data_IF_153099822578
#
_entry.id   IF_153099822578
#
_cell.length_a   1.000
_cell.length_b   1.000
_cell.length_c   1.000
_cell.angle_alpha   90.00
_cell.angle_beta   90.00
_cell.angle_gamma   90.00
#
_symmetry.space_group_name_H-M   'P 1'
#
loop_
_entity.id
_entity.type
_entity.pdbx_description
1 polymer ?
#
# COMPACT_ATOMS: atom_id res chain seq x y z
N UNK A 1 -2.55 8.13 -24.39
CA UNK A 1 -2.35 6.46 -24.85
C UNK A 1 -2.65 5.50 -23.13
N UNK A 2 -3.83 5.35 -22.95
CA UNK A 2 -4.31 4.55 -21.91
C UNK A 2 -4.48 3.14 -22.00
N UNK A 3 -3.49 2.45 -21.74
CA UNK A 3 -3.51 1.01 -22.17
C UNK A 3 -2.34 0.58 -21.46
N UNK A 4 -2.40 0.18 -20.16
CA UNK A 4 -1.05 -0.88 -19.55
C UNK A 4 -1.65 -1.41 -18.25
N UNK A 5 -2.85 -1.92 -18.61
CA UNK A 5 -3.27 -2.26 -17.43
C UNK A 5 -4.42 -3.31 -17.51
N UNK A 6 -4.80 -3.51 -18.98
CA UNK A 6 -5.62 -4.35 -19.32
C UNK A 6 -4.82 -5.21 -20.03
N UNK A 7 -3.53 -6.30 -19.77
CA UNK A 7 -3.44 -7.48 -20.05
C UNK A 7 -4.20 -8.36 -18.73
N UNK A 8 -5.55 -8.55 -18.92
CA UNK A 8 -6.04 -9.89 -17.92
C UNK A 8 -5.47 -10.93 -18.99
N UNK A 9 -4.33 -11.42 -18.04
CA UNK A 9 -4.20 -13.10 -18.60
C UNK A 9 -5.44 -13.99 -18.73
N UNK A 10 -5.96 -14.34 -19.30
CA UNK A 10 -7.17 -15.03 -19.53
C UNK A 10 -6.60 -16.33 -19.37
N UNK A 11 -6.60 -17.00 -17.68
CA UNK A 11 -5.97 -17.94 -17.69
C UNK A 11 -7.18 -19.10 -17.77
N UNK A 12 -6.79 -19.72 -19.32
CA UNK A 12 -7.75 -21.01 -19.68
C UNK A 12 -7.75 -22.17 -18.58
N UNK A 13 -8.90 -22.28 -17.98
CA UNK A 13 -9.55 -23.74 -17.54
C UNK A 13 -8.83 -24.03 -16.29
N UNK A 14 -8.50 -22.79 -15.14
CA UNK A 14 -8.28 -24.07 -13.95
C UNK A 14 -10.39 -23.32 -13.15
N UNK A 15 -10.50 -24.80 -13.10
CA UNK A 15 -11.53 -24.85 -11.83
C UNK A 15 -11.28 -23.29 -10.56
N UNK A 16 -12.55 -22.94 -10.07
CA UNK A 16 -12.04 -21.35 -9.70
C UNK A 16 -11.69 -21.92 -8.80
N UNK A 17 -10.62 -21.96 -8.08
CA UNK A 17 -10.16 -22.43 -6.59
C UNK A 17 -10.68 -21.08 -5.52
N UNK A 18 -11.45 -21.52 -5.10
CA UNK A 18 -11.72 -20.02 -3.80
C UNK A 18 -10.46 -19.41 -3.57
N UNK A 19 -10.59 -18.34 -3.20
CA UNK A 19 -9.49 -17.73 -3.03
C UNK A 19 -9.37 -17.64 -1.36
N UNK A 20 -8.49 -18.34 -0.84
CA UNK A 20 -8.00 -18.09 0.66
C UNK A 20 -8.16 -16.79 1.15
N UNK A 21 -8.90 -16.65 2.63
CA UNK A 21 -8.33 -16.03 3.53
C UNK A 21 -8.05 -16.52 5.09
N UNK A 22 -7.46 -16.29 5.88
CA UNK A 22 -7.06 -17.04 6.92
C UNK A 22 -8.60 -16.26 8.02
N UNK A 23 -8.33 -17.14 9.14
CA UNK A 23 -9.26 -16.09 10.82
C UNK A 23 -8.29 -15.09 10.68
N UNK A 24 -8.63 -14.24 11.39
CA UNK A 24 -8.01 -12.74 11.90
C UNK A 24 -7.28 -13.18 13.35
N UNK A 25 -6.54 -12.56 12.69
CA UNK A 25 -4.82 -12.62 13.71
C UNK A 25 -4.76 -11.19 14.56
N UNK A 26 -4.58 -11.45 15.30
CA UNK A 26 -3.56 -9.59 15.99
C UNK A 26 -2.08 -9.77 16.45
N UNK A 27 -1.52 -11.18 16.05
CA UNK A 27 -0.51 -11.56 16.39
C UNK A 27 0.36 -11.78 14.88
N UNK A 28 1.97 -11.16 15.10
CA UNK A 28 3.00 -11.14 14.32
C UNK A 28 2.76 -12.44 13.60
N UNK A 29 3.43 -12.24 12.22
CA UNK A 29 3.30 -13.96 11.66
C UNK A 29 4.46 -14.78 12.69
N UNK A 30 4.46 -16.14 12.43
CA UNK A 30 5.40 -16.88 12.83
C UNK A 30 6.96 -16.70 12.49
N UNK A 31 6.95 -16.95 10.77
CA UNK A 31 7.76 -16.30 10.00
C UNK A 31 7.62 -15.45 8.76
N UNK A 32 8.34 -14.44 8.91
CA UNK A 32 8.61 -13.07 7.88
C UNK A 32 8.56 -13.59 6.56
N UNK A 33 8.24 -13.56 5.35
CA UNK A 33 8.40 -13.34 3.96
C UNK A 33 9.81 -12.55 3.72
N UNK A 34 9.91 -10.94 4.11
CA UNK A 34 10.67 -10.02 2.99
C UNK A 34 11.26 -9.57 5.09
N UNK A 35 11.78 -8.61 4.48
CA UNK A 35 12.68 -7.99 5.96
C UNK A 35 11.82 -6.85 6.07
N UNK A 36 10.83 -6.08 4.50
CA UNK A 36 9.84 -5.08 5.06
C UNK A 36 9.19 -5.50 6.02
N UNK A 37 8.06 -6.46 5.70
CA UNK A 37 7.28 -7.61 6.66
C UNK A 37 7.59 -7.63 8.16
N UNK A 38 8.87 -8.14 8.29
CA UNK A 38 9.39 -8.18 9.78
C UNK A 38 9.57 -7.31 10.58
N UNK A 39 10.20 -5.75 9.94
CA UNK A 39 10.54 -4.33 10.36
C UNK A 39 9.00 -4.19 10.55
N UNK A 40 7.93 -3.93 9.49
CA UNK A 40 6.54 -3.53 9.78
C UNK A 40 6.20 -4.08 11.09
N UNK A 41 5.85 -5.22 11.49
CA UNK A 41 5.62 -5.85 12.72
C UNK A 41 6.52 -5.62 13.96
N UNK A 42 7.45 -5.55 14.27
CA UNK A 42 8.27 -4.59 14.85
C UNK A 42 7.90 -3.31 15.63
N UNK A 43 7.83 -2.48 14.44
CA UNK A 43 7.40 -0.92 14.77
C UNK A 43 6.02 -0.82 15.23
N UNK A 44 4.85 -1.90 14.60
CA UNK A 44 3.85 -1.64 15.11
C UNK A 44 3.47 -2.50 16.53
N UNK A 45 4.30 -3.13 17.20
CA UNK A 45 4.55 -3.61 18.32
C UNK A 45 5.41 -2.65 19.44
N UNK A 46 6.45 -1.89 18.73
CA UNK A 46 7.21 -0.36 19.82
C UNK A 46 6.26 0.54 19.92
N UNK A 47 5.71 0.83 18.91
CA UNK A 47 4.73 1.48 18.93
C UNK A 47 3.53 1.49 19.67
N UNK A 48 3.12 0.19 19.89
CA UNK A 48 1.82 -0.71 20.77
C UNK A 48 0.88 0.00 19.46
N UNK A 49 0.82 0.04 18.50
CA UNK A 49 -0.36 0.15 17.12
C UNK A 49 -1.08 -1.29 17.49
N UNK A 50 -1.71 -1.35 17.62
CA UNK A 50 -2.82 -2.52 17.78
C UNK A 50 -3.39 -2.33 15.96
N UNK A 51 -3.37 -3.60 15.78
CA UNK A 51 -3.84 -4.60 14.12
C UNK A 51 -4.80 -5.67 14.58
N UNK A 52 -5.26 -6.09 13.28
CA UNK A 52 -5.89 -7.52 13.04
C UNK A 52 -5.09 -7.62 11.31
N UNK A 53 -5.20 -9.09 11.15
CA UNK A 53 -4.28 -9.14 10.01
C UNK A 53 -4.64 -10.41 9.43
N UNK A 54 -4.82 -10.71 7.93
CA UNK A 54 -5.14 -12.08 7.54
C UNK A 54 -3.91 -12.58 6.93
N UNK A 55 -3.75 -14.11 6.92
CA UNK A 55 -2.62 -14.63 5.69
C UNK A 55 -3.92 -15.35 4.40
N UNK A 56 -3.77 -15.06 2.94
CA UNK A 56 -4.22 -14.87 1.85
C UNK A 56 -3.61 -15.66 1.38
N UNK A 57 -3.96 -16.19 -0.13
CA UNK A 57 -3.58 -16.44 -1.55
C UNK A 57 -2.99 -15.84 -2.08
N UNK A 58 -2.11 -14.91 -3.23
CA UNK A 58 -1.62 -14.35 -3.71
C UNK A 58 -2.71 -13.10 -4.33
N UNK A 59 -2.92 -11.96 -3.56
CA UNK A 59 -3.95 -11.09 -3.78
C UNK A 59 -2.99 -9.76 -4.70
N UNK A 60 -3.06 -9.65 -6.26
CA UNK A 60 -2.53 -8.20 -6.67
C UNK A 60 -3.36 -7.74 -7.16
N UNK A 61 -4.40 -7.92 -7.56
CA UNK A 61 -5.56 -6.55 -7.90
C UNK A 61 -6.50 -6.50 -6.77
N UNK A 62 -7.75 -5.20 -7.15
CA UNK A 62 -8.45 -4.53 -6.08
C UNK A 62 -9.43 -6.01 -6.13
N UNK A 63 -9.95 -6.51 -7.19
CA UNK A 63 -10.82 -7.45 -7.38
C UNK A 63 -10.60 -8.99 -6.31
N UNK A 64 -9.04 -9.25 -6.09
CA UNK A 64 -8.38 -10.15 -4.84
C UNK A 64 -8.70 -9.49 -3.80
N UNK A 65 -8.90 -8.40 -3.45
CA UNK A 65 -8.80 -7.66 -2.03
C UNK A 65 -10.24 -7.59 -1.66
N UNK A 66 -11.42 -7.96 -2.49
CA UNK A 66 -12.96 -8.03 -2.51
C UNK A 66 -13.24 -8.91 -0.62
N UNK A 67 -12.70 -10.05 -0.99
CA UNK A 67 -12.48 -11.12 0.31
C UNK A 67 -12.19 -10.92 1.27
N UNK A 68 -11.04 -9.88 1.15
CA UNK A 68 -10.35 -9.50 2.21
C UNK A 68 -10.91 -8.24 3.08
N UNK A 69 -11.34 -7.31 2.10
CA UNK A 69 -12.27 -6.17 2.73
C UNK A 69 -13.31 -6.69 3.77
N UNK A 70 -13.97 -7.45 3.07
CA UNK A 70 -15.15 -8.45 3.74
C UNK A 70 -14.82 -8.96 4.94
N UNK A 71 -13.49 -9.68 5.03
CA UNK A 71 -13.37 -9.85 6.54
C UNK A 71 -12.83 -9.21 7.53
N UNK A 72 -12.06 -7.93 6.89
CA UNK A 72 -11.82 -7.53 8.02
C UNK A 72 -12.41 -6.23 8.41
N UNK A 73 -13.57 -6.54 7.73
CA UNK A 73 -14.75 -5.12 7.81
C UNK A 73 -13.81 -3.31 7.53
N UNK A 74 -12.97 -3.38 6.45
CA UNK A 74 -12.40 -2.50 6.00
C UNK A 74 -12.47 -2.32 4.55
N UNK A 75 -12.00 -1.19 4.39
CA UNK A 75 -11.46 -0.72 2.94
C UNK A 75 -10.24 -0.73 2.82
N UNK A 76 -10.02 -1.81 2.03
CA UNK A 76 -8.42 -1.26 1.06
C UNK A 76 -8.50 0.03 0.11
N UNK A 77 -7.03 0.57 0.66
CA UNK A 77 -5.99 1.45 -0.14
C UNK A 77 -5.28 0.95 -1.29
N UNK A 78 -5.40 1.65 -2.06
CA UNK A 78 -3.99 1.67 -2.92
C UNK A 78 -3.05 2.75 -2.96
N UNK A 79 -2.21 1.89 -3.16
CA UNK A 79 -0.10 2.65 -2.57
C UNK A 79 0.12 2.60 -4.16
N UNK A 80 0.48 3.86 -5.08
CA UNK A 80 1.03 3.98 -5.51
C UNK A 80 2.43 4.19 -5.87
N UNK A 81 3.54 4.08 -6.33
CA UNK A 81 4.74 4.25 -6.44
C UNK A 81 5.30 5.44 -7.78
N UNK A 82 5.09 6.20 -7.47
CA UNK A 82 5.37 7.66 -8.57
C UNK A 82 6.65 8.36 -8.59
N UNK A 83 7.34 8.66 -9.85
CA UNK A 83 8.24 9.55 -9.74
C UNK A 83 7.83 10.52 -10.89
N UNK A 84 9.11 11.74 -10.76
CA UNK A 84 8.64 12.65 -12.05
C UNK A 84 9.75 12.22 -13.88
N UNK A 85 9.31 12.34 -14.39
CA UNK A 85 10.41 11.97 -15.74
C UNK A 85 11.69 11.55 -15.77
N UNK A 86 12.28 12.78 -14.74
CA UNK A 86 13.96 12.40 -14.64
C UNK A 86 13.91 11.31 -13.72
N UNK A 87 13.23 11.01 -12.78
CA UNK A 87 13.60 10.17 -11.40
C UNK A 87 14.14 10.68 -10.50
N UNK A 88 14.21 11.70 -9.83
CA UNK A 88 14.79 12.66 -8.74
C UNK A 88 13.79 13.11 -8.09
N UNK A 89 12.21 12.90 -8.31
CA UNK A 89 11.21 13.19 -7.22
C UNK A 89 10.37 11.96 -7.16
N UNK A 90 9.96 11.19 -5.77
CA UNK A 90 9.58 9.92 -5.64
C UNK A 90 8.50 10.52 -5.00
N UNK A 91 7.45 9.94 -5.30
CA UNK A 91 6.15 9.80 -4.13
C UNK A 91 5.21 8.73 -3.99
N UNK A 92 4.80 8.04 -3.19
CA UNK A 92 3.82 7.01 -2.07
C UNK A 92 2.61 7.90 -2.16
N UNK A 93 2.04 7.35 -3.20
CA UNK A 93 0.60 8.09 -3.05
C UNK A 93 -0.44 6.98 -3.25
N UNK A 94 -1.42 6.80 -1.46
CA UNK A 94 -2.54 6.13 -1.50
C UNK A 94 -3.49 7.07 -1.39
N UNK A 95 -4.57 5.98 -2.13
CA UNK A 95 -5.67 6.44 -2.34
C UNK A 95 -6.87 5.48 -1.86
N UNK A 96 -7.91 5.59 -2.18
CA UNK A 96 -8.76 4.81 -2.28
C UNK A 96 -8.78 3.65 -3.10
N UNK A 97 -9.14 2.69 -2.39
CA UNK A 97 -8.72 1.27 -3.67
C UNK A 97 -9.62 1.42 -5.07
N UNK A 98 -10.73 1.69 -4.79
CA UNK A 98 -12.17 1.86 -6.04
C UNK A 98 -11.65 2.94 -6.92
N UNK A 99 -11.27 4.03 -6.19
CA UNK A 99 -10.79 5.08 -6.82
C UNK A 99 -9.65 5.40 -8.10
N UNK A 100 -9.96 5.07 -9.30
CA UNK A 100 -9.30 5.23 -10.72
C UNK A 100 -8.14 6.70 -10.52
N UNK A 101 -7.01 6.14 -10.80
CA UNK A 101 -5.73 7.35 -11.08
C UNK A 101 -5.75 7.80 -11.82
N UNK A 102 -5.20 9.35 -11.70
CA UNK A 102 -5.36 10.26 -13.03
C UNK A 102 -4.15 10.92 -12.42
N UNK A 103 -2.84 10.67 -12.85
CA UNK A 103 -1.77 11.43 -13.19
C UNK A 103 -1.63 12.72 -13.50
N UNK A 104 -2.55 13.52 -14.07
CA UNK A 104 -3.05 14.94 -14.67
C UNK A 104 -3.55 15.35 -13.15
N UNK A 105 -4.60 14.87 -12.36
CA UNK A 105 -5.25 15.08 -11.00
C UNK A 105 -4.13 15.14 -10.27
N UNK A 106 -3.10 14.13 -9.82
CA UNK A 106 -2.37 14.13 -8.86
C UNK A 106 -1.51 15.43 -8.89
N UNK A 107 -0.81 15.60 -10.44
CA UNK A 107 0.23 16.89 -10.69
C UNK A 107 -0.69 17.58 -10.10
N UNK A 108 -2.17 18.19 -10.80
CA UNK A 108 -2.07 19.59 -10.53
C UNK A 108 -2.45 19.55 -9.00
N UNK A 109 -2.90 18.45 -8.16
CA UNK A 109 -3.42 18.75 -6.48
C UNK A 109 -2.23 19.33 -5.93
N UNK A 110 -0.65 18.33 -6.37
CA UNK A 110 0.14 19.54 -5.22
C UNK A 110 0.92 20.38 -6.35
N UNK A 111 0.85 21.05 -7.25
CA UNK A 111 1.20 22.27 -8.07
C UNK A 111 2.70 21.30 -8.58
N UNK A 112 2.92 20.27 -9.32
CA UNK A 112 4.24 19.67 -9.76
C UNK A 112 4.01 19.08 -10.91
N UNK A 113 5.52 19.00 -11.52
CA UNK A 113 5.42 18.45 -13.03
C UNK A 113 4.47 17.08 -12.96
N UNK A 114 3.90 16.55 -14.49
CA UNK A 114 3.90 14.90 -14.49
C UNK A 114 4.27 14.15 -14.30
N UNK A 115 3.94 13.56 -13.24
CA UNK A 115 4.33 11.80 -12.70
C UNK A 115 4.21 10.81 -13.89
N UNK A 116 4.68 10.15 -13.71
CA UNK A 116 4.04 8.42 -14.27
C UNK A 116 4.65 7.23 -12.73
N UNK A 117 4.09 6.09 -12.91
CA UNK A 117 4.67 4.94 -12.14
C UNK A 117 6.18 5.11 -12.30
N UNK A 118 6.83 4.85 -11.30
CA UNK A 118 8.26 4.29 -10.76
C UNK A 118 8.56 3.49 -11.10
N UNK A 119 9.69 2.86 -12.01
CA UNK A 119 10.08 1.34 -12.35
C UNK A 119 9.99 0.80 -10.99
N UNK A 120 10.21 -0.66 -11.40
CA UNK A 120 9.98 -2.01 -10.72
C UNK A 120 11.23 -2.08 -10.09
N UNK A 121 12.32 -1.50 -10.42
CA UNK A 121 13.72 -1.41 -9.25
C UNK A 121 13.80 -0.37 -8.54
N UNK A 122 13.10 0.51 -8.67
CA UNK A 122 12.91 1.80 -8.23
C UNK A 122 12.11 1.32 -6.55
N UNK A 123 11.06 0.77 -7.17
CA UNK A 123 10.24 0.15 -5.72
C UNK A 123 11.23 -0.85 -4.94
N UNK A 124 11.90 -1.93 -5.59
CA UNK A 124 12.78 -2.61 -4.60
C UNK A 124 13.66 -1.65 -3.80
N UNK A 125 14.41 -1.08 -4.73
CA UNK A 125 16.04 -0.44 -4.15
C UNK A 125 15.08 0.26 -2.80
N UNK A 126 14.40 0.96 -3.19
CA UNK A 126 13.66 2.53 -2.27
C UNK A 126 13.16 1.88 -1.46
N UNK A 127 11.96 1.24 -1.89
CA UNK A 127 10.84 0.72 -0.56
C UNK A 127 11.12 -0.58 -0.28
N UNK A 128 11.71 -1.42 -0.24
CA UNK A 128 11.71 -2.77 -0.32
C UNK A 128 10.77 -3.65 -0.61
N UNK A 129 9.96 -3.35 -1.49
CA UNK A 129 9.00 -4.40 -2.01
C UNK A 129 8.90 -4.14 -3.02
N UNK A 130 7.74 -5.09 -3.96
CA UNK A 130 7.74 -5.33 -5.29
C UNK A 130 6.20 -4.77 -5.79
N UNK A 131 5.89 -5.09 -7.17
CA UNK A 131 4.27 -4.50 -7.54
C UNK A 131 3.52 -5.58 -7.07
N UNK A 132 2.42 -4.96 -6.73
CA UNK A 132 1.14 -5.70 -5.45
C UNK A 132 1.84 -5.56 -4.02
N UNK A 133 2.27 -5.19 -3.79
CA UNK A 133 2.89 -5.46 -2.32
C UNK A 133 3.31 -4.19 -1.26
N UNK A 134 3.23 -2.71 -2.60
CA UNK A 134 3.38 -1.53 -2.01
C UNK A 134 2.74 -0.73 -0.83
N UNK A 135 2.50 -0.11 0.03
CA UNK A 135 2.28 -0.14 1.27
C UNK A 135 2.89 1.06 2.09
N UNK A 136 2.46 1.72 2.68
CA UNK A 136 2.66 2.92 3.90
C UNK A 136 4.12 2.72 4.70
N UNK A 137 3.98 1.22 4.68
CA UNK A 137 5.27 0.74 5.87
C UNK A 137 6.31 0.41 5.38
N UNK A 138 6.35 0.88 3.83
CA UNK A 138 7.66 1.06 2.86
C UNK A 138 8.30 2.23 3.35
N UNK A 139 7.80 3.44 4.03
CA UNK A 139 8.42 4.57 4.54
C UNK A 139 9.71 4.07 5.65
N UNK A 140 9.61 2.46 6.41
CA UNK A 140 10.56 2.31 7.25
C UNK A 140 11.98 1.60 6.10
N UNK A 141 11.93 1.70 4.83
CA UNK A 141 13.17 1.69 4.04
C UNK A 141 13.84 2.68 3.24
N UNK A 142 12.57 3.87 3.20
CA UNK A 142 13.34 5.29 3.06
C UNK A 142 13.83 6.22 4.21
N UNK A 143 14.98 5.43 4.68
CA UNK A 143 16.00 6.16 5.73
C UNK A 143 16.42 7.43 5.14
N UNK A 144 16.29 7.95 4.32
CA UNK A 144 17.22 9.71 3.15
C UNK A 144 15.78 10.42 3.11
N UNK A 145 14.53 9.43 3.71
CA UNK A 145 13.14 10.57 3.29
C UNK A 145 13.63 11.30 1.75
N UNK A 146 13.36 10.52 0.61
CA UNK A 146 13.50 10.89 -0.80
C UNK A 146 12.18 10.50 -1.30
N UNK A 147 11.40 9.80 -0.85
CA UNK A 147 9.90 9.68 -0.85
C UNK A 147 9.11 10.50 -0.27
N UNK A 148 8.38 11.38 -0.89
CA UNK A 148 7.50 12.57 -0.35
C UNK A 148 5.89 11.12 -0.02
N UNK A 149 5.36 11.27 0.79
CA UNK A 149 4.29 10.38 1.27
C UNK A 149 3.06 11.10 1.07
N UNK A 150 1.96 10.69 0.19
CA UNK A 150 0.76 11.70 -0.45
C UNK A 150 -0.64 10.85 0.45
N UNK A 151 -1.37 11.48 1.06
CA UNK A 151 -2.46 10.89 1.43
C UNK A 151 -3.57 11.58 0.46
N UNK A 152 -4.25 11.02 -0.18
CA UNK A 152 -5.60 11.33 -0.80
C UNK A 152 -6.74 11.62 0.08
N UNK A 153 -7.25 12.89 0.35
CA UNK A 153 -8.22 13.06 1.20
C UNK A 153 -9.16 12.25 1.65
N UNK A 154 -9.72 11.36 0.96
CA UNK A 154 -10.59 10.85 0.64
C UNK A 154 -10.66 9.44 1.76
N UNK A 155 -9.14 9.02 1.67
CA UNK A 155 -8.96 8.10 3.13
C UNK A 155 -8.95 8.17 4.23
N UNK A 156 -8.60 9.38 4.55
CA UNK A 156 -9.25 10.08 5.91
C UNK A 156 -10.60 9.89 6.54
N UNK A 157 -11.24 9.58 5.27
CA UNK A 157 -12.56 9.30 5.99
C UNK A 157 -13.12 8.12 6.48
N UNK A 158 -11.96 7.67 6.26
CA UNK A 158 -12.22 5.93 6.95
C UNK A 158 -11.03 6.13 8.43
N UNK A 159 -11.96 5.46 9.15
CA UNK A 159 -11.86 4.71 10.96
C UNK A 159 -10.74 4.18 10.52
N UNK A 160 -10.38 2.73 9.56
CA UNK A 160 -9.73 2.31 9.54
C UNK A 160 -9.12 1.96 7.91
N UNK A 161 -7.61 1.64 8.21
CA UNK A 161 -6.40 1.79 6.96
C UNK A 161 -6.68 -0.04 7.15
N UNK A 162 -6.79 -0.24 5.59
CA UNK A 162 -6.87 -1.40 4.95
C UNK A 162 -5.44 -1.14 4.41
N UNK A 163 -4.37 -2.13 4.24
CA UNK A 163 -3.10 -2.61 2.95
C UNK A 163 -2.72 -3.59 3.79
N UNK A 164 -1.36 -3.90 2.71
CA UNK A 164 -0.39 -4.90 2.64
C UNK A 164 0.28 -4.84 3.72
N UNK A 165 0.75 -5.98 4.33
CA UNK A 165 2.00 -6.00 5.30
C UNK A 165 3.20 -5.97 4.55
N UNK A 166 3.34 -5.16 3.39
CA UNK A 166 4.49 -5.10 2.48
C UNK A 166 4.84 -6.60 1.68
N UNK A 167 4.24 -7.50 1.65
CA UNK A 167 3.73 -8.90 0.99
C UNK A 167 2.35 -9.06 -0.01
N UNK A 168 2.68 -9.87 -0.88
CA UNK A 168 1.21 -10.13 -1.72
C UNK A 168 -0.05 -11.02 -1.05
N UNK A 169 0.55 -11.21 0.33
CA UNK A 169 -0.15 -12.46 0.66
C UNK A 169 -0.78 -12.37 2.13
N UNK A 170 -0.63 -11.01 2.51
CA UNK A 170 -0.57 -10.64 4.34
C UNK A 170 -1.61 -9.30 4.08
N UNK A 171 -2.23 -8.93 4.73
CA UNK A 171 -3.21 -7.80 4.63
C UNK A 171 -3.87 -7.22 6.21
N UNK A 172 -3.33 -6.25 6.62
CA UNK A 172 -4.01 -5.74 7.92
C UNK A 172 -4.95 -4.57 7.88
N UNK A 173 -5.39 -4.42 9.00
CA UNK A 173 -6.21 -3.24 9.68
C UNK A 173 -5.88 -2.49 10.27
N UNK A 174 -5.71 -1.03 9.91
CA UNK A 174 -4.73 -0.11 11.29
C UNK A 174 -5.64 1.00 11.59
N UNK A 175 -5.99 1.16 12.65
CA UNK A 175 -6.38 2.97 12.91
C UNK A 175 -5.58 3.90 11.50
N UNK A 176 -6.88 4.45 10.73
CA UNK A 176 -5.68 5.89 9.98
C UNK A 176 -5.09 6.39 10.56
N UNK A 177 -5.80 7.23 12.12
CA UNK A 177 -5.45 8.05 12.72
C UNK A 177 -3.96 7.85 13.09
N UNK A 178 -3.35 5.98 13.56
CA UNK A 178 -2.12 5.75 14.41
C UNK A 178 -1.72 5.60 12.98
N UNK A 179 -1.54 5.63 11.69
CA UNK A 179 -0.98 5.35 10.57
C UNK A 179 -0.12 7.23 10.60
N UNK A 180 -1.55 7.91 10.39
CA UNK A 180 -1.09 9.35 10.08
C UNK A 180 0.29 9.90 11.07
N UNK A 181 -0.47 9.83 12.77
CA UNK A 181 -0.02 10.77 13.77
C UNK A 181 1.12 9.35 14.50
N UNK A 182 1.31 8.54 14.13
CA UNK A 182 2.09 7.98 15.47
C UNK A 182 3.28 7.12 14.11
N UNK A 183 2.63 6.04 13.35
CA UNK A 183 3.80 5.80 12.93
C UNK A 183 4.16 6.43 11.51
N UNK A 184 3.55 7.20 10.89
CA UNK A 184 4.84 8.10 9.79
C UNK A 184 5.71 8.73 10.62
N UNK A 185 5.31 9.88 11.74
CA UNK A 185 6.32 10.59 12.44
C UNK A 185 7.66 9.74 12.84
N UNK A 186 7.28 8.31 13.74
CA UNK A 186 8.15 7.66 13.72
C UNK A 186 9.24 7.33 13.10
N UNK A 187 8.52 6.86 11.48
CA UNK A 187 9.39 6.88 10.59
C UNK A 187 10.05 7.94 10.00
N UNK A 188 9.78 8.58 10.90
CA UNK A 188 10.29 10.02 10.77
C UNK A 188 9.63 11.13 8.50
N UNK A 189 8.62 10.51 8.52
CA UNK A 189 7.86 10.78 7.41
C UNK A 189 6.74 12.22 7.97
N UNK A 190 6.03 12.40 7.26
CA UNK A 190 4.83 12.82 7.16
C UNK A 190 3.89 13.14 5.48
N UNK A 191 2.59 12.96 6.47
CA UNK A 191 1.58 12.96 4.99
C UNK A 191 1.44 13.91 4.71
N UNK A 192 2.07 14.45 3.23
CA UNK A 192 1.22 15.69 2.53
C UNK A 192 -0.58 14.73 2.43
N UNK A 193 -1.56 15.96 2.38
CA UNK A 193 -3.27 15.59 2.15
C UNK A 193 -3.05 16.62 0.86
N UNK A 194 -4.09 15.26 -0.01
CA UNK A 194 -4.42 15.95 -1.26
C UNK A 194 -5.63 15.40 -1.73
N UNK A 195 -6.19 16.81 -1.95
CA UNK A 195 -7.53 16.26 -3.22
C UNK A 195 -7.21 15.77 -4.24
N UNK A 196 -7.29 14.67 -4.85
CA UNK A 196 -6.65 14.02 -6.36
C UNK A 196 -7.97 13.38 -6.62
#
# INVERSE_FOLDING_TARGET
MIYFFQKVFKRKGRKKQMFYVSEIKTEAPAHFKTPLQEKTYQVLHELNIPFERVDTDEAITMEDCVQIDAKLEMKMVKTLFLCNRQQTAFYLFVTAGDKPFCSRNFSTALGISRVSFAPAEKMESMLGTKIGAATVFSALSDTENRVQIIFDKDVLKEEWYGCSDGTTTGYMKVRTADILHVFLPAARHAAIIAEV
#
